data_IF_457110517669
#
_entry.id   IF_457110517669
#
_cell.length_a   1.000
_cell.length_b   1.000
_cell.length_c   1.000
_cell.angle_alpha   90.00
_cell.angle_beta   90.00
_cell.angle_gamma   90.00
#
_symmetry.space_group_name_H-M   'P 1'
#
loop_
_entity.id
_entity.type
_entity.pdbx_description
1 polymer ?
#
# COMPACT_ATOMS: atom_id res chain seq x y z
N UNK A 1 3.77 22.82 8.92
CA UNK A 1 5.05 22.47 8.49
C UNK A 1 5.50 23.56 7.43
N UNK A 2 6.78 23.52 7.62
CA UNK A 2 7.22 24.47 6.27
C UNK A 2 7.48 23.86 4.92
N UNK A 3 7.76 24.73 3.60
CA UNK A 3 7.98 24.14 2.57
C UNK A 3 9.14 23.17 2.20
N UNK A 4 9.99 23.71 3.23
CA UNK A 4 10.81 22.33 3.19
C UNK A 4 11.20 21.29 3.80
N UNK A 5 10.15 21.41 4.84
CA UNK A 5 10.13 20.15 6.16
C UNK A 5 9.11 19.27 4.64
N UNK A 6 7.99 19.56 4.21
CA UNK A 6 7.17 19.08 3.19
C UNK A 6 7.86 18.44 1.99
N UNK A 7 8.95 19.41 1.50
CA UNK A 7 9.53 18.50 0.81
C UNK A 7 10.81 17.40 1.15
N UNK A 8 11.69 17.64 2.49
CA UNK A 8 11.83 16.49 3.00
C UNK A 8 11.16 15.41 3.26
N UNK A 9 9.61 15.16 3.73
CA UNK A 9 8.99 14.61 3.78
C UNK A 9 8.40 13.87 2.63
N UNK A 10 8.43 14.63 1.27
CA UNK A 10 8.04 13.98 -0.23
C UNK A 10 9.47 13.05 -0.40
N UNK A 11 10.55 13.30 -0.17
CA UNK A 11 11.69 13.22 -0.82
C UNK A 11 11.37 11.49 0.06
N UNK A 12 11.24 11.85 1.65
CA UNK A 12 11.32 10.53 2.55
C UNK A 12 10.60 9.37 1.84
N UNK A 13 9.53 9.65 1.84
CA UNK A 13 8.08 8.28 1.16
C UNK A 13 8.60 8.33 -0.13
N UNK A 14 9.25 9.10 -1.13
CA UNK A 14 9.82 8.42 -2.41
C UNK A 14 10.95 7.72 -2.25
N UNK A 15 11.73 7.69 -1.28
CA UNK A 15 12.90 7.12 -1.27
C UNK A 15 12.26 5.80 -0.71
N UNK A 16 11.42 5.80 0.33
CA UNK A 16 10.53 4.72 0.73
C UNK A 16 10.25 3.63 -0.27
N UNK A 17 9.00 4.51 -1.16
CA UNK A 17 8.80 3.34 -1.95
C UNK A 17 9.74 3.03 -3.32
N UNK A 18 10.44 3.27 -3.43
CA UNK A 18 11.91 3.39 -4.27
C UNK A 18 13.25 2.39 -4.12
N UNK A 19 13.36 2.45 -3.20
CA UNK A 19 15.27 2.46 -2.59
C UNK A 19 14.88 1.31 -1.87
N UNK A 20 15.33 0.14 -2.58
CA UNK A 20 15.59 -1.02 -1.43
C UNK A 20 16.18 -0.85 0.05
N UNK A 21 17.07 -0.31 -0.10
CA UNK A 21 17.96 0.22 1.51
C UNK A 21 17.11 1.60 2.29
N UNK A 22 16.27 2.01 1.97
CA UNK A 22 15.49 2.94 2.41
C UNK A 22 14.61 2.49 3.08
N UNK A 23 14.08 2.79 4.52
CA UNK A 23 12.92 2.65 5.08
C UNK A 23 12.35 3.77 5.69
N UNK A 24 11.74 4.71 5.54
CA UNK A 24 10.62 5.47 6.34
C UNK A 24 10.67 5.32 8.23
N UNK A 25 10.09 3.98 8.42
CA UNK A 25 10.33 4.19 9.71
C UNK A 25 11.31 4.08 10.89
N UNK A 26 12.22 3.41 9.90
CA UNK A 26 13.47 2.80 10.69
C UNK A 26 14.70 4.04 10.73
N UNK A 27 14.36 5.09 9.64
CA UNK A 27 15.10 6.39 9.41
C UNK A 27 14.12 7.62 10.26
N UNK A 28 13.08 7.06 10.41
CA UNK A 28 12.18 8.38 11.32
C UNK A 28 11.92 9.16 10.80
N UNK A 29 11.60 9.19 9.05
CA UNK A 29 11.38 10.31 8.24
C UNK A 29 12.16 10.99 7.90
N UNK A 30 13.49 10.78 8.01
CA UNK A 30 15.12 11.59 8.23
C UNK A 30 15.80 11.46 6.85
N UNK A 31 16.08 12.57 5.50
CA UNK A 31 16.90 12.66 4.85
C UNK A 31 17.70 13.74 4.65
N UNK A 32 18.49 13.39 3.94
CA UNK A 32 19.45 14.50 3.70
C UNK A 32 18.91 15.42 2.25
N UNK A 33 18.64 17.39 2.71
CA UNK A 33 18.08 17.66 1.34
C UNK A 33 18.75 19.23 2.13
N UNK A 34 19.27 19.60 1.62
CA UNK A 34 19.48 21.30 1.72
C UNK A 34 18.52 22.31 1.30
N UNK A 35 18.61 23.31 1.95
CA UNK A 35 17.31 24.47 2.31
C UNK A 35 17.79 24.91 1.28
N UNK A 36 19.24 25.72 1.15
CA UNK A 36 19.10 26.32 -0.49
C UNK A 36 19.34 25.69 -1.69
N UNK A 37 19.46 24.60 -2.00
CA UNK A 37 19.25 23.88 -2.68
C UNK A 37 17.66 24.00 -3.20
N UNK A 38 16.87 23.80 -1.98
CA UNK A 38 15.39 23.50 -1.92
C UNK A 38 14.80 24.97 -3.02
N UNK A 39 15.48 25.94 -2.32
CA UNK A 39 14.75 27.81 -2.75
C UNK A 39 15.21 27.84 -3.99
N UNK A 40 16.52 27.24 -4.63
CA UNK A 40 16.50 27.63 -6.34
C UNK A 40 15.47 26.33 -6.58
N UNK A 41 14.57 25.24 -6.38
CA UNK A 41 13.84 24.94 -7.36
C UNK A 41 12.73 25.69 -8.42
N UNK A 42 12.43 25.09 -8.93
CA UNK A 42 11.38 25.44 -10.07
C UNK A 42 10.23 25.21 -9.47
N UNK A 43 10.11 23.83 -9.15
CA UNK A 43 8.65 23.22 -8.53
C UNK A 43 8.42 23.61 -7.08
N UNK A 44 9.21 24.08 -6.47
CA UNK A 44 9.03 24.64 -5.10
C UNK A 44 7.40 25.07 -4.72
N UNK A 45 7.02 25.74 -5.46
CA UNK A 45 5.93 26.33 -5.40
C UNK A 45 4.39 24.92 -5.06
N UNK A 46 4.63 23.69 -5.67
CA UNK A 46 3.97 22.48 -5.30
C UNK A 46 4.44 21.92 -3.43
N UNK A 47 5.29 22.10 -2.96
CA UNK A 47 5.72 22.33 -1.35
C UNK A 47 4.90 23.41 -1.09
N UNK A 48 5.09 24.67 -1.45
CA UNK A 48 4.17 25.48 -0.64
C UNK A 48 2.90 25.33 -0.42
N UNK A 49 2.35 25.08 -1.78
CA UNK A 49 0.50 24.92 -1.93
C UNK A 49 0.40 23.77 -0.46
N UNK A 50 1.22 22.65 -0.89
CA UNK A 50 1.12 21.35 0.07
C UNK A 50 1.13 21.76 1.62
N UNK A 51 2.27 22.87 1.54
CA UNK A 51 2.11 23.37 3.11
C UNK A 51 1.24 23.93 3.95
N UNK A 52 0.48 24.63 3.16
CA UNK A 52 -0.93 25.14 3.28
C UNK A 52 -1.92 24.48 3.61
N UNK A 53 -2.18 23.41 2.74
CA UNK A 53 -3.28 22.62 2.83
C UNK A 53 -3.66 21.37 3.92
N UNK A 54 -2.44 20.69 4.18
CA UNK A 54 -2.15 20.05 4.87
C UNK A 54 -0.95 19.77 6.17
N UNK A 55 -1.79 19.17 7.03
CA UNK A 55 -1.07 19.03 8.17
C UNK A 55 -0.31 17.75 8.54
N UNK A 56 0.82 18.12 9.15
CA UNK A 56 1.79 16.68 9.24
C UNK A 56 1.06 15.35 8.84
N UNK A 57 0.29 14.91 9.72
CA UNK A 57 -0.27 13.15 9.29
C UNK A 57 -1.20 13.13 8.43
N UNK A 58 -2.04 14.47 8.22
CA UNK A 58 -2.68 13.92 6.55
C UNK A 58 -1.78 14.11 5.44
N UNK A 59 -0.50 14.93 5.77
CA UNK A 59 0.37 15.24 4.69
C UNK A 59 0.99 13.33 4.43
N UNK A 60 0.91 12.84 5.28
CA UNK A 60 2.06 11.36 4.95
C UNK A 60 0.72 11.04 4.47
N UNK A 61 -0.20 10.28 4.77
CA UNK A 61 -1.24 9.73 4.37
C UNK A 61 -1.58 10.26 2.67
N UNK A 62 -1.98 11.81 2.27
CA UNK A 62 -1.55 12.13 1.27
C UNK A 62 -0.62 11.72 0.20
N UNK A 63 0.51 12.01 0.70
CA UNK A 63 1.84 11.23 0.05
C UNK A 63 1.74 9.73 -0.28
N UNK A 64 1.26 9.21 0.63
CA UNK A 64 1.38 7.31 0.85
C UNK A 64 -0.12 7.50 -0.35
N UNK A 65 -0.79 7.76 -0.24
CA UNK A 65 -1.70 7.43 -1.30
C UNK A 65 -1.47 7.44 -2.59
N UNK A 66 -0.71 8.81 -3.32
CA UNK A 66 -0.60 8.48 -3.75
C UNK A 66 0.88 7.80 -4.75
N UNK A 67 1.96 7.51 -3.68
CA UNK A 67 2.69 6.76 -3.77
C UNK A 67 2.66 5.05 -4.19
N UNK A 68 1.37 4.55 -3.41
CA UNK A 68 0.71 3.18 -3.44
C UNK A 68 0.51 3.48 -4.90
N UNK A 69 -0.47 4.35 -5.59
CA UNK A 69 -0.70 4.32 -6.75
C UNK A 69 0.12 4.54 -7.89
N UNK A 70 1.00 4.42 -7.84
CA UNK A 70 2.28 5.25 -8.58
C UNK A 70 3.76 5.29 -7.68
N UNK A 71 4.84 4.65 -7.67
CA UNK A 71 5.96 4.65 -6.85
C UNK A 71 6.95 5.60 -6.88
N UNK A 72 6.85 6.06 -8.25
CA UNK A 72 7.72 7.34 -8.88
C UNK A 72 7.20 8.77 -8.72
N UNK A 73 6.03 8.90 -8.45
CA UNK A 73 5.03 9.94 -8.37
C UNK A 73 5.75 11.34 -8.47
N UNK A 74 6.03 12.68 -9.45
CA UNK A 74 6.54 13.62 -9.35
C UNK A 74 5.61 14.57 -8.26
N UNK A 75 5.91 15.48 -7.63
CA UNK A 75 5.30 16.56 -6.80
C UNK A 75 3.77 17.19 -7.87
N UNK A 76 4.79 17.56 -9.21
CA UNK A 76 3.17 18.15 -10.02
C UNK A 76 1.88 17.54 -10.02
N UNK A 77 2.25 15.86 -10.09
CA UNK A 77 0.84 14.99 -10.94
C UNK A 77 0.65 14.86 -9.09
N UNK A 78 1.36 14.68 -7.84
CA UNK A 78 0.67 15.01 -6.75
C UNK A 78 -0.20 15.89 -6.59
N UNK A 79 0.46 16.82 -6.72
CA UNK A 79 -0.67 18.59 -6.34
C UNK A 79 -1.77 18.84 -7.48
N UNK A 80 -1.45 17.53 -8.86
CA UNK A 80 -2.90 17.74 -9.79
C UNK A 80 -4.55 17.57 -8.94
N UNK A 81 -5.40 17.74 -10.17
CA UNK A 81 -6.34 16.89 -9.50
C UNK A 81 -6.23 15.29 -9.72
N UNK A 82 -5.38 14.55 -10.46
CA UNK A 82 -5.27 13.35 -9.97
C UNK A 82 -4.60 12.86 -8.74
N UNK A 83 -4.01 13.70 -8.28
CA UNK A 83 -2.93 12.88 -6.91
C UNK A 83 -4.00 13.46 -5.89
N UNK A 84 -5.04 14.20 -5.93
CA UNK A 84 -6.24 14.67 -5.18
C UNK A 84 -6.70 13.65 -5.14
N UNK A 85 -7.41 13.25 -6.22
CA UNK A 85 -8.44 12.09 -6.67
C UNK A 85 -7.93 10.50 -5.77
N UNK A 86 -6.32 10.38 -6.25
CA UNK A 86 -5.76 9.23 -5.81
C UNK A 86 -6.07 9.46 -3.84
N UNK A 87 -5.94 10.26 -3.42
CA UNK A 87 -5.65 10.28 -1.86
C UNK A 87 -7.79 10.31 -1.21
N UNK A 88 -8.82 10.93 -2.18
CA UNK A 88 -10.20 10.55 -1.90
C UNK A 88 -10.59 9.23 -1.87
N UNK A 89 -10.61 8.35 -2.84
CA UNK A 89 -10.50 7.15 -3.24
C UNK A 89 -10.00 6.38 -2.20
N UNK A 90 -8.50 6.71 -1.69
CA UNK A 90 -7.85 5.58 -0.56
C UNK A 90 -8.31 6.57 0.78
N UNK A 91 -8.55 7.35 1.38
CA UNK A 91 -9.05 7.75 1.95
C UNK A 91 -10.80 6.69 2.34
N UNK A 92 -11.41 7.18 0.97
CA UNK A 92 -12.82 6.37 1.20
C UNK A 92 -12.83 5.06 1.52
N UNK A 93 -11.62 4.48 0.96
CA UNK A 93 -11.97 2.82 0.94
C UNK A 93 -11.10 2.32 2.44
N UNK A 94 -10.23 3.43 3.03
CA UNK A 94 -9.43 3.12 3.99
C UNK A 94 -11.07 2.92 5.81
N UNK A 95 -11.60 3.83 5.96
CA UNK A 95 -12.95 4.17 6.08
C UNK A 95 -13.46 3.11 6.24
N UNK A 96 -14.10 2.61 4.97
CA UNK A 96 -14.41 1.37 4.43
C UNK A 96 -14.09 -0.11 4.69
N UNK A 97 -12.43 0.08 5.25
CA UNK A 97 -11.94 -1.66 4.52
C UNK A 97 -12.57 -2.47 5.44
N UNK A 98 -13.20 -2.56 6.65
CA UNK A 98 -13.61 -3.62 7.15
C UNK A 98 -15.00 -4.74 6.09
N UNK A 99 -15.81 -3.57 5.49
CA UNK A 99 -16.57 -3.89 4.63
C UNK A 99 -15.80 -4.63 3.18
N UNK A 100 -14.84 -3.44 2.31
CA UNK A 100 -14.46 -3.70 1.60
C UNK A 100 -13.39 -5.44 2.07
N UNK A 101 -12.73 -5.48 2.86
CA UNK A 101 -12.35 -6.52 3.25
C UNK A 101 -13.12 -7.90 2.89
N UNK A 102 -14.21 -7.79 3.86
CA UNK A 102 -15.31 -8.78 4.09
C UNK A 102 -16.10 -9.04 2.64
N UNK A 103 -16.37 -8.55 1.71
CA UNK A 103 -16.69 -8.48 0.52
C UNK A 103 -15.57 -9.12 -0.21
N UNK A 104 -14.31 -8.41 -0.47
CA UNK A 104 -13.38 -9.40 -1.52
C UNK A 104 -13.22 -10.45 -0.85
N UNK A 105 -13.03 -10.87 0.39
CA UNK A 105 -12.63 -12.28 1.35
C UNK A 105 -14.06 -13.48 0.57
N UNK A 106 -15.33 -12.44 0.58
CA UNK A 106 -16.29 -13.54 0.25
C UNK A 106 -16.37 -14.10 -1.83
N UNK A 107 -15.94 -12.91 -2.09
CA UNK A 107 -15.62 -13.48 -3.42
C UNK A 107 -14.78 -14.18 -3.57
N UNK A 108 -13.74 -13.83 -3.50
CA UNK A 108 -12.36 -14.98 -3.49
C UNK A 108 -12.81 -16.63 -2.75
N UNK A 109 -13.56 -16.56 -1.74
CA UNK A 109 -14.11 -18.16 -1.49
C UNK A 109 -15.22 -18.64 -2.27
N UNK A 110 -15.98 -17.85 -2.57
CA UNK A 110 -17.02 -18.32 -3.82
C UNK A 110 -16.58 -19.07 -4.64
N UNK A 111 -15.23 -18.69 -5.44
CA UNK A 111 -14.43 -19.46 -6.69
C UNK A 111 -13.81 -20.46 -6.24
N UNK A 112 -13.74 -20.78 -5.17
CA UNK A 112 -12.40 -21.86 -4.43
C UNK A 112 -12.85 -22.64 -3.45
N UNK A 113 -12.92 -24.01 -4.19
CA UNK A 113 -13.67 -25.42 -3.69
C UNK A 113 -13.36 -25.64 -1.73
N UNK A 114 -11.96 -24.89 -1.91
CA UNK A 114 -11.28 -25.46 -0.26
C UNK A 114 -10.29 -24.23 -0.43
N UNK A 115 -10.30 -23.44 1.10
CA UNK A 115 -9.90 -22.72 1.97
C UNK A 115 -8.48 -22.55 1.55
N UNK A 116 -7.59 -23.66 1.78
CA UNK A 116 -6.30 -23.62 1.47
C UNK A 116 -5.66 -23.52 0.31
N UNK A 117 -6.32 -24.30 -0.74
CA UNK A 117 -6.07 -23.59 -2.44
C UNK A 117 -5.67 -22.16 -2.82
N UNK A 118 -6.95 -21.40 -2.03
CA UNK A 118 -6.32 -19.94 -2.63
C UNK A 118 -5.34 -19.22 -2.29
N UNK A 119 -4.22 -19.98 -1.53
CA UNK A 119 -3.07 -19.54 -1.17
C UNK A 119 -2.26 -20.48 -1.45
N UNK A 120 -1.92 -21.61 -1.99
CA UNK A 120 -1.10 -22.99 -2.72
C UNK A 120 -0.51 -22.66 -3.85
N UNK A 121 0.50 -22.48 -3.58
CA UNK A 121 1.40 -22.34 -5.15
C UNK A 121 1.86 -23.63 -5.75
N UNK A 122 0.84 -24.20 -6.61
CA UNK A 122 1.05 -25.35 -7.58
C UNK A 122 1.85 -25.11 -8.66
N UNK A 123 2.59 -25.51 -8.80
CA UNK A 123 3.83 -25.36 -10.22
C UNK A 123 4.85 -24.40 -10.43
N UNK A 124 5.13 -23.51 -9.37
CA UNK A 124 5.44 -22.44 -9.11
C UNK A 124 4.59 -20.92 -9.81
N UNK A 125 3.21 -21.33 -9.88
CA UNK A 125 2.45 -20.02 -10.46
C UNK A 125 1.98 -19.53 -9.90
N UNK A 126 1.51 -18.48 -10.19
CA UNK A 126 0.20 -17.75 -9.06
C UNK A 126 -0.85 -18.63 -8.61
N UNK A 127 -0.79 -18.15 -7.26
CA UNK A 127 -1.87 -18.83 -6.38
C UNK A 127 -3.35 -17.96 -6.91
N UNK A 128 -4.34 -18.76 -6.23
CA UNK A 128 -5.73 -17.70 -6.51
C UNK A 128 -5.85 -16.48 -6.07
N UNK A 129 -5.46 -16.01 -4.85
CA UNK A 129 -5.09 -14.77 -4.16
C UNK A 129 -4.42 -13.88 -5.12
N UNK A 130 -3.60 -14.54 -5.74
CA UNK A 130 -2.67 -13.08 -6.09
C UNK A 130 -2.78 -13.18 -7.91
N UNK A 131 -3.91 -14.05 -8.37
CA UNK A 131 -4.71 -13.80 -9.49
C UNK A 131 -5.79 -12.26 -9.39
N UNK A 132 -5.76 -12.70 -8.36
CA UNK A 132 -7.54 -11.57 -7.97
C UNK A 132 -6.86 -10.12 -7.44
N UNK A 133 -5.42 -10.63 -6.71
CA UNK A 133 -5.04 -8.91 -6.91
C UNK A 133 -4.55 -8.32 -8.41
N UNK A 134 -3.91 -9.11 -9.15
CA UNK A 134 -3.58 -8.42 -10.27
C UNK A 134 -4.57 -8.37 -11.32
N UNK A 135 -5.96 -9.15 -11.19
CA UNK A 135 -7.21 -8.70 -11.63
C UNK A 135 -7.80 -7.45 -10.81
N UNK A 136 -7.14 -6.30 -9.60
CA UNK A 136 -7.86 -5.40 -9.42
C UNK A 136 -9.43 -6.07 -8.33
N UNK A 137 -9.48 -7.36 -8.28
CA UNK A 137 -10.66 -7.74 -7.73
C UNK A 137 -10.51 -7.95 -5.83
N UNK A 138 -9.24 -8.21 -5.45
CA UNK A 138 -8.91 -7.74 -4.12
C UNK A 138 -7.59 -7.19 -4.01
N UNK A 139 -8.14 -6.05 -3.30
CA UNK A 139 -7.09 -4.47 -2.83
C UNK A 139 -5.94 -5.50 -2.44
N UNK A 140 -4.92 -4.36 -2.41
CA UNK A 140 -3.66 -4.17 -1.69
C UNK A 140 -4.24 -4.51 -0.72
N UNK A 141 -4.70 -3.51 0.23
CA UNK A 141 -4.75 -3.53 1.78
C UNK A 141 -5.57 -4.93 2.22
N UNK A 142 -6.53 -5.74 1.32
CA UNK A 142 -6.56 -6.74 1.94
C UNK A 142 -6.13 -7.51 1.49
N UNK A 143 -5.17 -7.89 0.71
CA UNK A 143 -3.54 -8.99 0.73
C UNK A 143 -2.81 -8.65 1.95
N UNK A 144 -2.09 -7.59 2.00
CA UNK A 144 -1.70 -7.17 3.31
C UNK A 144 -2.24 -7.72 4.34
N UNK A 145 -3.57 -7.61 4.76
CA UNK A 145 -4.37 -7.98 5.77
C UNK A 145 -4.41 -9.23 5.92
N UNK A 146 -4.47 -9.93 4.63
CA UNK A 146 -4.75 -11.32 4.78
C UNK A 146 -3.03 -12.19 5.15
N UNK A 147 -2.10 -12.02 4.89
CA UNK A 147 -0.78 -12.05 4.88
C UNK A 147 -0.63 -11.68 6.28
N UNK A 148 -0.82 -10.68 6.86
CA UNK A 148 -1.05 -10.09 7.70
C UNK A 148 -1.56 -11.26 9.32
N UNK A 149 -2.53 -11.68 8.74
CA UNK A 149 -3.32 -12.74 10.10
C UNK A 149 -2.37 -14.67 9.54
N UNK A 150 -2.60 -14.81 8.02
CA UNK A 150 -1.77 -15.92 7.66
C UNK A 150 -0.53 -16.65 7.35
N UNK A 151 0.20 -15.14 6.93
CA UNK A 151 1.54 -15.22 6.83
C UNK A 151 1.91 -16.42 5.65
N UNK A 152 1.26 -16.16 4.56
CA UNK A 152 1.78 -16.62 3.10
C UNK A 152 2.50 -16.12 2.50
N UNK A 153 3.23 -15.30 2.61
CA UNK A 153 4.57 -14.66 1.39
C UNK A 153 5.27 -14.89 1.60
N UNK A 154 6.16 -15.51 2.73
CA UNK A 154 7.34 -16.08 2.55
C UNK A 154 7.52 -17.56 1.80
N UNK A 155 6.23 -18.38 1.54
CA UNK A 155 6.03 -19.37 0.95
C UNK A 155 5.97 -18.99 -0.64
N UNK A 156 5.14 -17.47 -0.80
CA UNK A 156 5.17 -17.13 -2.39
C UNK A 156 6.47 -16.99 -2.78
N UNK A 157 7.40 -16.29 -1.96
CA UNK A 157 9.36 -15.65 -2.08
C UNK A 157 9.56 -16.89 -2.57
N UNK A 158 9.33 -18.08 -1.72
CA UNK A 158 10.04 -18.99 -2.01
C UNK A 158 9.66 -20.33 -3.08
N UNK A 159 8.52 -20.16 -3.40
CA UNK A 159 7.69 -21.34 -4.57
C UNK A 159 7.59 -20.44 -6.07
N UNK A 160 6.96 -19.18 -5.66
CA UNK A 160 6.73 -18.48 -7.26
C UNK A 160 7.86 -18.75 -7.91
N UNK A 161 8.39 -19.40 -9.18
CA UNK A 161 9.02 -18.94 -10.48
C UNK A 161 9.05 -18.34 -11.25
N UNK A 162 7.78 -17.27 -11.42
CA UNK A 162 8.16 -16.18 -11.69
C UNK A 162 8.65 -14.78 -10.80
N UNK A 163 9.56 -13.66 -11.58
CA UNK A 163 10.55 -13.06 -11.11
C UNK A 163 10.48 -11.80 -11.94
N UNK A 164 9.35 -10.96 -12.32
CA UNK A 164 8.64 -9.87 -12.58
C UNK A 164 7.82 -9.04 -11.83
N UNK A 165 6.55 -9.70 -12.04
CA UNK A 165 5.37 -9.25 -11.38
C UNK A 165 5.23 -9.60 -10.02
N UNK A 166 5.56 -10.35 -9.49
CA UNK A 166 5.40 -10.71 -8.68
C UNK A 166 6.52 -10.40 -7.34
N UNK A 167 7.87 -10.02 -7.65
CA UNK A 167 8.43 -9.07 -6.74
C UNK A 167 8.11 -7.59 -6.85
N UNK A 168 7.37 -7.46 -7.93
CA UNK A 168 7.27 -5.72 -8.12
C UNK A 168 5.77 -5.73 -7.07
N UNK A 169 5.16 -6.28 -6.89
CA UNK A 169 4.15 -6.73 -5.68
C UNK A 169 4.38 -6.92 -4.28
N UNK A 170 5.04 -7.88 -4.29
CA UNK A 170 6.00 -8.49 -3.11
C UNK A 170 6.44 -6.61 -2.16
N UNK A 171 7.24 -6.28 -3.03
CA UNK A 171 7.68 -4.93 -2.75
C UNK A 171 7.03 -3.65 -2.33
N UNK A 172 6.20 -3.79 -3.08
CA UNK A 172 4.69 -2.82 -3.04
C UNK A 172 4.32 -2.89 -1.44
N UNK A 173 4.14 -4.02 -1.32
CA UNK A 173 3.48 -4.94 -0.14
C UNK A 173 4.32 -4.34 1.24
N UNK A 174 5.46 -4.41 1.16
CA UNK A 174 6.30 -4.35 2.26
C UNK A 174 6.42 -3.02 2.91
N UNK A 175 6.85 -2.02 1.13
CA UNK A 175 6.49 -0.83 1.75
C UNK A 175 5.50 -0.18 2.41
N UNK A 176 4.25 -0.73 1.48
CA UNK A 176 2.64 0.04 2.66
C UNK A 176 2.00 -0.93 3.47
N UNK A 177 2.53 -1.66 3.88
CA UNK A 177 2.04 -2.60 4.91
C UNK A 177 2.12 -2.09 6.61
N UNK A 178 3.39 -1.56 6.63
CA UNK A 178 3.39 -0.16 7.83
C UNK A 178 2.92 0.83 8.23
N UNK A 179 2.37 1.58 7.00
CA UNK A 179 1.04 2.53 7.06
C UNK A 179 -0.48 1.99 7.52
N UNK A 180 -0.73 0.86 7.46
CA UNK A 180 -1.89 0.60 7.31
C UNK A 180 -1.97 0.17 8.63
N UNK A 181 -2.74 1.47 9.37
CA UNK A 181 -3.05 0.92 11.01
C UNK A 181 -4.64 0.65 11.12
N UNK A 182 -4.67 -0.83 11.16
CA UNK A 182 -5.87 -1.82 11.62
C UNK A 182 -5.75 -2.09 12.73
N UNK A 183 -6.78 -2.82 13.40
CA UNK A 183 -7.04 -3.63 14.54
C UNK A 183 -7.07 -5.00 13.88
N UNK A 184 -6.07 -4.99 13.79
CA UNK A 184 -6.08 -7.25 13.38
C UNK A 184 -7.01 -8.10 13.63
N UNK A 185 -7.24 -8.10 14.80
CA UNK A 185 -8.34 -8.88 15.32
C UNK A 185 -9.48 -8.45 15.03
N UNK A 186 -10.15 -7.44 14.37
CA UNK A 186 -11.55 -6.94 13.43
C UNK A 186 -11.29 -7.98 12.13
N UNK A 187 -9.85 -8.11 12.06
CA UNK A 187 -10.03 -8.66 10.59
C UNK A 187 -10.11 -10.70 10.81
N UNK A 188 -9.38 -10.55 11.71
CA UNK A 188 -9.28 -12.20 11.99
C UNK A 188 -11.08 -12.51 12.08
N UNK A 189 -11.58 -12.07 13.19
CA UNK A 189 -12.87 -12.16 13.35
C UNK A 189 -13.88 -12.26 11.98
N UNK A 190 -13.76 -11.29 11.21
CA UNK A 190 -14.39 -11.22 9.60
C UNK A 190 -14.20 -12.49 9.18
N UNK A 191 -12.74 -12.41 8.83
CA UNK A 191 -12.33 -13.89 8.29
C UNK A 191 -12.44 -15.01 8.33
N UNK A 192 -12.86 -15.42 10.26
CA UNK A 192 -13.03 -16.70 10.70
C UNK A 192 -14.47 -16.60 10.25
N UNK A 193 -15.30 -15.70 10.29
CA UNK A 193 -16.94 -15.83 10.21
C UNK A 193 -17.00 -16.39 8.47
N UNK A 194 -16.30 -15.71 7.71
CA UNK A 194 -16.14 -16.00 6.10
C UNK A 194 -15.76 -17.44 5.79
N UNK A 195 -14.95 -17.84 6.47
CA UNK A 195 -14.57 -19.65 6.64
C UNK A 195 -15.27 -19.91 7.00
N UNK A 196 -16.33 -19.88 8.11
CA UNK A 196 -16.88 -20.54 9.14
C UNK A 196 -18.43 -21.25 7.98
N UNK A 197 -18.49 -19.72 7.07
CA UNK A 197 -19.76 -19.84 5.94
C UNK A 197 -19.89 -20.40 4.64
N UNK A 198 -18.72 -20.97 4.01
CA UNK A 198 -18.19 -20.96 3.54
C UNK A 198 -17.47 -22.77 3.07
N UNK A 199 -16.77 -22.99 3.78
CA UNK A 199 -16.19 -23.77 4.26
C UNK A 199 -16.66 -25.49 5.74
N UNK A 200 -17.13 -24.59 6.40
CA UNK A 200 -18.16 -25.99 7.49
C UNK A 200 -19.12 -26.87 6.93
#
# INVERSE_FOLDING_TARGET
VTPFEVYQKYLSLKQHFNREEYDYFKFRGKVRANESSFEKRKDKYHFVRLSKIYKDEELTKFLVSNFVKTKNMWVGNITSPEGRQNYIAWKAKIQSLPYVFENEVETLFDENEKFNIIFDVEGGQHPPVLRHVFGEEVSLETFIILDSILHFIPDFNEKIQETVIWPDLYSICIKYAPFLNVKKQKYVDILKKQVDLHYA
#
